data_IF_949467733602
#
_entry.id   IF_949467733602
#
_cell.length_a   1.000
_cell.length_b   1.000
_cell.length_c   1.000
_cell.angle_alpha   90.00
_cell.angle_beta   90.00
_cell.angle_gamma   90.00
#
_symmetry.space_group_name_H-M   'P 1'
#
loop_
_entity.id
_entity.type
_entity.pdbx_description
1 polymer ?
#
# COMPACT_ATOMS: atom_id res chain seq x y z
N UNK A 1 -24.86 44.27 48.27
CA UNK A 1 -24.25 44.09 46.83
C UNK A 1 -24.11 42.86 46.23
N UNK A 2 -25.05 41.61 45.96
CA UNK A 2 -25.89 42.21 44.14
C UNK A 2 -24.77 42.13 43.00
N UNK A 3 -24.85 41.39 42.28
CA UNK A 3 -25.30 41.04 41.09
C UNK A 3 -24.83 39.59 40.96
N UNK A 4 -25.20 38.13 40.94
CA UNK A 4 -26.69 37.82 40.55
C UNK A 4 -26.49 37.90 38.77
N UNK A 5 -25.91 36.97 37.88
CA UNK A 5 -26.39 36.36 36.89
C UNK A 5 -25.91 34.90 36.44
N UNK A 6 -26.50 33.74 36.46
CA UNK A 6 -27.79 33.35 35.91
C UNK A 6 -27.27 32.45 34.49
N UNK A 7 -27.84 30.92 34.88
CA UNK A 7 -27.79 30.12 34.25
C UNK A 7 -28.57 29.86 32.60
N UNK A 8 -28.09 29.64 31.32
CA UNK A 8 -28.66 28.94 30.33
C UNK A 8 -28.78 29.86 29.03
N UNK A 9 -28.22 29.26 28.24
CA UNK A 9 -28.65 29.10 27.05
C UNK A 9 -27.41 27.66 26.44
N UNK A 10 -28.04 27.07 26.37
CA UNK A 10 -29.17 26.45 25.20
C UNK A 10 -28.37 25.98 23.78
N UNK A 11 -27.34 25.22 24.16
CA UNK A 11 -27.44 23.86 22.57
C UNK A 11 -28.22 24.73 21.03
N UNK A 12 -26.88 24.42 20.56
CA UNK A 12 -27.02 24.18 18.62
C UNK A 12 -26.42 24.66 17.86
N UNK A 13 -25.42 24.16 17.31
CA UNK A 13 -25.15 24.44 15.82
C UNK A 13 -23.25 23.92 15.95
N UNK A 14 -22.81 22.94 16.25
CA UNK A 14 -22.62 21.95 14.57
C UNK A 14 -22.55 22.64 13.39
N UNK A 15 -21.44 22.10 13.23
CA UNK A 15 -21.11 22.66 11.70
C UNK A 15 -20.91 23.88 11.35
N UNK A 16 -19.38 24.47 11.41
CA UNK A 16 -18.72 25.18 10.51
C UNK A 16 -17.75 25.82 11.39
N UNK A 17 -16.28 26.28 11.45
CA UNK A 17 -15.44 27.11 10.07
C UNK A 17 -14.09 25.89 10.03
N UNK A 18 -14.06 24.72 9.10
CA UNK A 18 -13.11 24.06 8.69
C UNK A 18 -12.39 24.97 7.28
N UNK A 19 -12.23 26.13 7.24
CA UNK A 19 -11.53 27.23 6.74
C UNK A 19 -11.44 28.58 7.55
N UNK A 20 -10.74 29.15 7.20
CA UNK A 20 -10.13 30.74 7.71
C UNK A 20 -9.62 30.75 8.40
N UNK A 21 -7.94 30.55 8.93
CA UNK A 21 -6.95 31.10 9.49
C UNK A 21 -5.78 31.00 9.22
N UNK A 22 -5.93 31.15 8.35
CA UNK A 22 -4.21 31.45 7.53
C UNK A 22 -3.92 30.69 5.99
N UNK A 23 -4.24 31.56 4.59
CA UNK A 23 -4.31 32.95 4.41
C UNK A 23 -4.26 32.92 2.97
N UNK A 24 -4.72 33.26 1.89
CA UNK A 24 -5.78 34.46 1.52
C UNK A 24 -4.82 35.28 0.35
N UNK A 25 -3.96 34.34 0.34
CA UNK A 25 -2.79 35.17 -1.34
C UNK A 25 -2.94 34.54 -2.26
N UNK A 26 -3.38 33.03 -2.24
CA UNK A 26 -3.13 32.12 -3.38
C UNK A 26 -4.42 32.06 -4.25
N UNK A 27 -5.64 32.75 -3.97
CA UNK A 27 -6.95 32.58 -4.52
C UNK A 27 -6.82 33.18 -5.89
N UNK A 28 -6.06 34.09 -6.65
CA UNK A 28 -6.32 34.94 -8.16
C UNK A 28 -5.17 33.63 -8.87
N UNK A 29 -4.25 33.29 -8.50
CA UNK A 29 -3.46 32.65 -9.74
C UNK A 29 -3.48 31.30 -9.89
N UNK A 30 -4.51 30.76 -8.71
CA UNK A 30 -4.77 29.28 -9.01
C UNK A 30 -6.12 28.65 -9.47
N UNK A 31 -6.91 29.89 -9.63
CA UNK A 31 -8.07 29.94 -10.45
C UNK A 31 -8.33 29.41 -11.79
N UNK A 32 -7.19 29.24 -12.60
CA UNK A 32 -7.12 28.90 -14.41
C UNK A 32 -6.30 27.39 -14.73
N UNK A 33 -5.96 26.67 -13.52
CA UNK A 33 -5.63 25.34 -14.17
C UNK A 33 -6.19 24.30 -12.84
N UNK A 34 -6.88 23.20 -13.85
CA UNK A 34 -7.87 22.40 -12.76
C UNK A 34 -6.55 21.75 -11.51
N UNK A 35 -6.73 21.73 -10.31
CA UNK A 35 -5.85 21.28 -9.66
C UNK A 35 -6.19 19.72 -9.58
N UNK A 36 -5.73 18.73 -10.46
CA UNK A 36 -6.34 17.35 -10.04
C UNK A 36 -5.39 17.34 -8.61
N UNK A 37 -6.64 17.57 -7.99
CA UNK A 37 -6.16 16.67 -6.45
C UNK A 37 -5.41 15.54 -6.26
N UNK A 38 -4.11 14.82 -5.94
CA UNK A 38 -3.49 13.50 -5.98
C UNK A 38 -4.49 12.80 -5.46
N UNK A 39 -4.66 11.97 -5.86
CA UNK A 39 -5.96 10.56 -5.57
C UNK A 39 -5.36 10.10 -4.32
N UNK A 40 -4.66 10.83 -3.47
CA UNK A 40 -3.93 10.31 -2.55
C UNK A 40 -5.00 9.77 -1.21
N UNK A 41 -4.40 8.43 -1.40
CA UNK A 41 -5.14 7.38 0.04
C UNK A 41 -5.04 7.88 1.48
N UNK A 42 -5.91 9.61 1.78
CA UNK A 42 -5.55 9.93 2.80
C UNK A 42 -5.73 8.44 3.98
N UNK A 43 -4.54 7.69 4.39
CA UNK A 43 -4.96 6.88 5.65
C UNK A 43 -4.00 7.97 6.85
N UNK A 44 -5.16 7.82 8.16
CA UNK A 44 -4.36 8.62 9.05
C UNK A 44 -3.33 7.36 9.79
N UNK A 45 -2.22 8.76 10.42
CA UNK A 45 -0.66 7.55 10.52
C UNK A 45 -1.06 6.91 11.67
N UNK A 46 -2.08 7.02 12.54
CA UNK A 46 -2.53 6.08 13.67
C UNK A 46 -4.00 5.19 12.85
N UNK A 47 -3.88 5.37 11.72
CA UNK A 47 -4.80 3.42 11.15
C UNK A 47 -4.89 2.70 11.58
N UNK A 48 -6.02 2.10 12.06
CA UNK A 48 -5.96 0.55 12.50
C UNK A 48 -5.45 -0.28 11.59
N UNK A 49 -5.30 -1.74 11.45
CA UNK A 49 -4.85 -2.49 10.61
C UNK A 49 -6.71 -2.43 10.27
N UNK A 50 -7.11 -2.67 10.09
CA UNK A 50 -9.05 -2.43 9.38
C UNK A 50 -8.77 -1.33 8.26
N UNK A 51 -8.34 -0.52 9.09
CA UNK A 51 -8.50 1.13 8.33
C UNK A 51 -7.20 0.74 6.93
N UNK A 52 -6.55 0.31 7.67
CA UNK A 52 -5.48 0.52 5.94
C UNK A 52 -5.47 -0.77 4.91
N UNK A 53 -6.04 -1.98 5.37
CA UNK A 53 -7.15 -2.77 4.78
C UNK A 53 -7.87 -2.17 4.03
N UNK A 54 -9.10 -1.61 4.43
CA UNK A 54 -10.00 -1.28 3.85
C UNK A 54 -9.22 0.48 2.38
N UNK A 55 -8.27 0.87 3.10
CA UNK A 55 -8.17 1.93 2.27
C UNK A 55 -7.17 1.09 0.56
N UNK A 56 -6.24 0.12 1.38
CA UNK A 56 -5.50 -0.93 0.30
C UNK A 56 -7.13 -1.47 -0.44
N UNK A 57 -8.56 -1.80 -0.65
CA UNK A 57 -9.35 -2.06 -0.84
C UNK A 57 -9.62 -0.97 -1.86
N UNK A 58 -10.11 -0.22 -1.41
CA UNK A 58 -10.30 1.20 -2.37
C UNK A 58 -9.58 1.80 -3.44
N UNK A 59 -8.23 1.86 -2.82
CA UNK A 59 -7.07 1.69 -3.79
C UNK A 59 -7.36 0.51 -5.26
N UNK A 60 -7.48 -0.47 -5.04
CA UNK A 60 -7.12 -1.62 -5.73
C UNK A 60 -8.63 -1.93 -6.45
N UNK A 61 -9.77 -1.28 -6.07
CA UNK A 61 -10.94 -0.45 -6.80
C UNK A 61 -11.14 0.33 -7.48
N UNK A 62 -10.36 1.64 -7.03
CA UNK A 62 -10.32 2.45 -7.88
C UNK A 62 -8.94 2.03 -9.49
N UNK A 63 -8.07 1.90 -9.13
CA UNK A 63 -7.46 0.51 -9.98
C UNK A 63 -7.85 -0.14 -11.19
N UNK A 64 -9.05 -1.00 -10.69
CA UNK A 64 -9.40 -1.87 -11.57
C UNK A 64 -10.58 -1.03 -12.43
N UNK A 65 -10.70 0.31 -12.08
CA UNK A 65 -11.90 0.95 -12.93
C UNK A 65 -11.48 1.41 -14.66
N UNK A 66 -12.35 1.14 -15.14
CA UNK A 66 -11.80 1.72 -16.77
C UNK A 66 -12.28 2.90 -16.99
N UNK A 67 -12.66 3.84 -16.32
CA UNK A 67 -12.89 5.05 -16.78
C UNK A 67 -12.24 5.93 -16.36
N UNK A 68 -10.77 5.48 -15.67
CA UNK A 68 -9.57 6.55 -15.88
C UNK A 68 -8.75 6.19 -16.74
N UNK A 69 -8.14 7.35 -16.77
CA UNK A 69 -6.91 7.34 -17.84
C UNK A 69 -5.84 6.73 -17.27
N UNK A 70 -5.18 6.75 -18.62
CA UNK A 70 -3.66 5.57 -17.78
C UNK A 70 -2.45 6.69 -17.15
N UNK A 71 -3.03 7.43 -17.00
CA UNK A 71 -2.32 8.82 -16.19
C UNK A 71 -2.16 8.55 -15.11
N UNK A 72 -3.86 8.99 -14.90
CA UNK A 72 -4.31 8.55 -13.41
C UNK A 72 -4.08 7.42 -13.05
N UNK A 73 -4.31 6.61 -13.73
CA UNK A 73 -3.88 5.23 -12.94
C UNK A 73 -2.36 5.34 -12.23
N UNK A 74 -1.41 6.19 -12.95
CA UNK A 74 0.32 5.89 -12.89
C UNK A 74 0.17 6.52 -11.34
N UNK A 75 -0.35 7.95 -11.27
CA UNK A 75 -0.24 8.76 -10.28
C UNK A 75 -0.75 8.64 -9.20
N UNK A 76 -2.04 7.17 -9.31
CA UNK A 76 -2.43 6.45 -7.76
C UNK A 76 -2.01 5.42 -7.83
N UNK A 77 -1.12 5.05 -8.88
CA UNK A 77 -0.01 3.97 -8.61
C UNK A 77 1.53 4.45 -7.42
N UNK A 78 2.02 5.43 -8.21
CA UNK A 78 2.85 6.66 -7.77
C UNK A 78 2.35 6.80 -5.48
N UNK A 79 1.27 7.35 -6.19
CA UNK A 79 0.18 7.70 -4.42
C UNK A 79 0.74 6.70 -3.33
N UNK A 80 0.30 5.67 -3.83
CA UNK A 80 0.38 3.91 -3.36
C UNK A 80 1.90 4.12 -3.06
N UNK A 81 2.39 3.85 -4.16
CA UNK A 81 4.07 3.53 -3.45
C UNK A 81 4.87 4.57 -2.55
N UNK A 82 4.87 5.69 -2.78
CA UNK A 82 5.40 6.87 -2.13
C UNK A 82 4.58 6.09 -0.65
N UNK A 83 3.27 6.33 -0.36
CA UNK A 83 2.52 5.69 1.24
C UNK A 83 3.49 4.47 1.72
N UNK A 84 3.35 3.69 0.69
CA UNK A 84 4.21 2.23 1.16
C UNK A 84 5.55 2.53 1.77
N UNK A 85 6.68 3.16 0.76
CA UNK A 85 8.07 3.69 0.87
C UNK A 85 7.72 4.19 2.37
N UNK A 86 7.25 5.51 2.31
CA UNK A 86 6.96 5.76 4.01
C UNK A 86 6.99 5.28 5.58
N UNK A 87 6.23 4.84 5.04
CA UNK A 87 5.37 3.51 6.22
C UNK A 87 6.75 2.53 6.42
N UNK A 88 7.35 2.45 5.40
CA UNK A 88 8.83 1.19 5.61
C UNK A 88 10.08 1.92 6.44
N UNK A 89 9.90 3.52 5.88
CA UNK A 89 11.24 4.48 6.47
C UNK A 89 10.89 4.90 7.58
N UNK A 90 9.79 5.23 8.06
CA UNK A 90 8.73 5.56 9.66
C UNK A 90 9.27 4.26 10.80
N UNK A 91 9.40 2.95 10.73
CA UNK A 91 9.60 1.49 10.97
C UNK A 91 11.51 1.84 10.64
N UNK A 92 12.02 2.24 9.78
CA UNK A 92 13.68 2.01 10.02
C UNK A 92 13.68 2.92 10.97
N UNK A 93 13.21 4.49 10.21
CA UNK A 93 13.87 5.67 11.48
C UNK A 93 13.66 5.23 12.95
N UNK A 94 12.49 4.59 12.85
CA UNK A 94 11.67 4.01 14.32
C UNK A 94 13.23 2.95 15.20
N UNK A 95 13.65 2.09 14.14
CA UNK A 95 14.73 1.43 15.19
C UNK A 95 15.87 1.67 14.98
N UNK A 96 16.85 2.33 14.29
CA UNK A 96 17.74 3.37 14.03
C UNK A 96 17.56 4.24 15.35
N UNK A 97 16.72 5.05 15.48
CA UNK A 97 17.13 6.05 16.80
C UNK A 97 16.91 5.78 17.99
N UNK A 98 16.47 4.61 18.05
CA UNK A 98 15.71 3.89 19.26
C UNK A 98 17.50 3.71 20.26
N UNK A 99 17.36 3.10 21.28
CA UNK A 99 18.39 2.76 22.31
C UNK A 99 18.54 1.46 21.83
N UNK A 100 19.55 0.91 21.77
CA UNK A 100 20.21 -0.38 21.82
C UNK A 100 19.20 -1.41 22.60
N UNK A 101 18.98 -0.89 23.38
CA UNK A 101 18.10 -2.08 24.30
C UNK A 101 16.71 -2.33 23.79
N UNK A 102 15.97 -1.08 23.44
CA UNK A 102 14.78 -1.11 22.98
C UNK A 102 14.34 -1.16 21.61
N UNK A 103 15.51 -1.62 20.70
CA UNK A 103 15.51 -2.38 19.08
C UNK A 103 14.68 -3.87 18.91
N UNK A 104 14.86 -4.67 20.54
CA UNK A 104 14.21 -5.75 20.05
C UNK A 104 12.76 -5.39 20.32
N UNK A 105 12.34 -4.95 21.45
CA UNK A 105 11.28 -4.79 21.24
C UNK A 105 9.96 -4.04 20.43
N UNK A 106 10.77 -3.32 19.53
CA UNK A 106 10.30 -2.55 18.17
C UNK A 106 10.02 -3.58 17.42
N UNK A 107 11.43 -4.39 16.88
CA UNK A 107 11.05 -5.47 16.26
C UNK A 107 10.02 -6.72 16.16
N UNK A 108 10.02 -6.67 17.54
CA UNK A 108 9.47 -7.85 17.97
C UNK A 108 7.81 -6.88 17.99
N UNK A 109 7.20 -5.70 18.60
CA UNK A 109 6.06 -5.11 17.17
C UNK A 109 5.98 -5.27 15.99
N UNK A 110 7.02 -4.57 15.10
CA UNK A 110 6.79 -4.48 13.89
C UNK A 110 6.59 -6.22 13.27
N UNK A 111 6.93 -6.72 14.15
CA UNK A 111 6.96 -8.48 13.16
C UNK A 111 5.26 -9.00 13.68
N UNK A 112 4.82 -8.51 14.92
CA UNK A 112 3.73 -8.82 15.35
C UNK A 112 2.41 -8.19 14.33
N UNK A 113 2.68 -6.95 14.13
CA UNK A 113 2.18 -6.16 12.87
C UNK A 113 1.94 -6.93 11.49
N UNK A 114 3.05 -7.19 11.19
CA UNK A 114 3.41 -7.63 9.55
C UNK A 114 2.86 -9.19 10.17
N UNK A 115 2.71 -10.16 10.78
CA UNK A 115 1.74 -11.61 10.94
C UNK A 115 0.48 -11.07 10.90
N UNK A 116 -0.40 -10.02 11.83
CA UNK A 116 -1.74 -9.56 11.61
C UNK A 116 -1.45 -9.39 9.78
N UNK A 117 -1.08 -8.35 9.47
CA UNK A 117 -1.30 -8.31 7.91
C UNK A 117 -1.22 -9.29 6.89
N UNK A 118 -0.07 -10.48 7.49
CA UNK A 118 -0.33 -11.41 6.70
C UNK A 118 -1.24 -12.56 6.75
N UNK A 119 -1.74 -12.41 7.80
CA UNK A 119 -3.23 -12.84 7.89
C UNK A 119 -4.44 -12.72 7.45
N UNK A 120 -4.91 -11.49 7.62
CA UNK A 120 -5.82 -11.07 6.59
C UNK A 120 -5.42 -10.54 5.53
N UNK A 121 -4.35 -10.53 4.99
CA UNK A 121 -4.15 -10.90 3.19
C UNK A 121 -3.96 -12.22 2.76
N UNK A 122 -3.45 -13.49 3.63
CA UNK A 122 -3.87 -14.76 3.15
C UNK A 122 -5.31 -14.83 3.11
N UNK A 123 -6.24 -14.43 4.46
CA UNK A 123 -7.77 -15.07 4.63
C UNK A 123 -8.52 -14.00 3.30
N UNK A 124 -7.98 -12.82 2.84
CA UNK A 124 -8.46 -11.98 1.23
C UNK A 124 -8.15 -13.05 -0.04
N UNK A 125 -6.82 -12.85 0.83
CA UNK A 125 -6.63 -13.94 -0.51
C UNK A 125 -7.42 -15.77 -1.20
N UNK A 126 -7.67 -16.12 0.09
CA UNK A 126 -8.90 -17.41 0.00
C UNK A 126 -9.81 -17.04 -0.66
N UNK A 127 -10.14 -15.38 0.21
CA UNK A 127 -11.76 -15.37 -0.50
C UNK A 127 -12.09 -15.08 -2.12
N UNK A 128 -10.91 -14.24 -2.54
CA UNK A 128 -10.35 -13.81 -3.92
C UNK A 128 -10.56 -15.45 -4.75
N UNK A 129 -9.73 -16.27 -3.84
CA UNK A 129 -9.86 -17.95 -5.02
C UNK A 129 -11.18 -18.19 -5.09
N UNK A 130 -12.01 -18.34 -3.72
CA UNK A 130 -12.79 -18.70 -4.14
C UNK A 130 -14.00 -17.80 -4.67
N UNK A 131 -14.18 -16.51 -4.68
CA UNK A 131 -15.18 -15.97 -5.58
C UNK A 131 -14.93 -15.71 -6.96
N UNK A 132 -13.22 -16.25 -7.14
CA UNK A 132 -12.79 -16.66 -8.71
C UNK A 132 -13.27 -18.23 -9.24
N UNK A 133 -13.00 -19.11 -7.93
CA UNK A 133 -13.78 -20.45 -8.36
C UNK A 133 -15.30 -20.61 -8.76
N UNK A 134 -15.91 -19.79 -7.93
CA UNK A 134 -17.51 -19.47 -8.19
C UNK A 134 -17.70 -19.10 -9.63
N UNK A 135 -16.89 -17.76 -9.90
CA UNK A 135 -17.23 -17.37 -11.59
C UNK A 135 -16.63 -17.91 -12.52
N UNK A 136 -15.64 -19.07 -12.34
CA UNK A 136 -15.23 -19.72 -13.20
C UNK A 136 -16.27 -21.31 -12.98
N UNK A 137 -17.09 -21.51 -12.80
CA UNK A 137 -18.02 -22.40 -12.11
C UNK A 137 -18.71 -22.61 -13.70
N UNK A 138 -18.60 -23.07 -14.55
CA UNK A 138 -19.30 -23.75 -15.58
C UNK A 138 -19.05 -22.87 -17.05
N UNK A 139 -17.46 -22.14 -16.74
CA UNK A 139 -16.64 -22.01 -17.79
C UNK A 139 -15.58 -23.18 -18.23
N UNK A 140 -15.38 -23.45 -19.64
CA UNK A 140 -14.30 -24.27 -20.23
C UNK A 140 -13.12 -23.57 -19.83
N UNK A 141 -12.41 -24.79 -19.63
CA UNK A 141 -10.70 -24.98 -19.15
C UNK A 141 -10.05 -23.96 -20.74
N UNK A 142 -10.52 -23.74 -21.89
CA UNK A 142 -10.01 -22.86 -22.99
C UNK A 142 -10.33 -21.39 -22.38
N UNK A 143 -11.64 -21.42 -22.20
CA UNK A 143 -12.00 -19.85 -21.93
C UNK A 143 -11.65 -19.55 -20.20
N UNK A 144 -11.23 -20.34 -19.47
CA UNK A 144 -10.52 -20.08 -18.35
C UNK A 144 -8.95 -19.69 -18.86
N UNK A 145 -7.84 -20.25 -20.00
CA UNK A 145 -6.61 -20.07 -19.99
C UNK A 145 -6.70 -19.04 -21.00
N UNK A 146 -7.47 -18.68 -21.85
CA UNK A 146 -8.00 -17.39 -22.63
C UNK A 146 -7.81 -15.84 -22.01
N UNK A 147 -8.43 -16.15 -20.95
CA UNK A 147 -9.05 -15.02 -19.64
C UNK A 147 -7.62 -14.53 -19.13
N UNK A 148 -7.07 -15.45 -18.17
CA UNK A 148 -5.71 -15.76 -17.85
C UNK A 148 -4.65 -14.96 -18.89
N UNK A 149 -4.56 -15.17 -20.11
CA UNK A 149 -3.84 -15.04 -20.91
C UNK A 149 -3.74 -13.43 -21.56
N UNK A 150 -5.12 -13.28 -21.32
CA UNK A 150 -5.05 -11.54 -21.95
C UNK A 150 -4.64 -10.83 -20.41
N UNK A 151 -4.99 -11.42 -19.60
CA UNK A 151 -4.61 -10.66 -18.27
C UNK A 151 -2.95 -10.96 -18.00
N UNK A 152 -2.42 -11.61 -18.36
CA UNK A 152 -0.93 -11.91 -18.58
C UNK A 152 0.07 -10.64 -19.52
N UNK A 153 -0.76 -10.41 -20.73
CA UNK A 153 -0.65 -9.90 -21.93
C UNK A 153 -0.82 -8.13 -21.53
N UNK A 154 -1.91 -7.72 -20.99
CA UNK A 154 -2.31 -6.70 -19.96
C UNK A 154 -1.03 -6.33 -19.41
N UNK A 155 -0.58 -6.72 -18.14
CA UNK A 155 0.32 -7.20 -17.18
C UNK A 155 1.40 -6.70 -18.34
N UNK A 156 2.10 -7.69 -19.20
CA UNK A 156 3.30 -7.47 -20.12
C UNK A 156 3.62 -6.12 -20.82
N UNK A 157 2.30 -5.59 -21.26
CA UNK A 157 2.06 -4.69 -21.91
C UNK A 157 2.27 -3.69 -20.96
N UNK A 158 1.91 -3.47 -19.83
CA UNK A 158 1.90 -2.19 -18.87
C UNK A 158 3.37 -2.49 -17.84
N UNK A 159 3.98 -3.22 -18.29
CA UNK A 159 5.60 -3.60 -17.73
C UNK A 159 6.37 -2.86 -18.82
N UNK A 160 6.34 -2.88 -20.69
CA UNK A 160 6.67 -2.67 -21.32
C UNK A 160 6.57 -1.17 -21.84
N UNK A 161 5.34 -0.60 -21.54
CA UNK A 161 5.08 0.49 -21.61
C UNK A 161 5.64 1.78 -21.00
N UNK A 162 6.59 1.50 -19.78
CA UNK A 162 7.37 2.29 -19.12
C UNK A 162 8.35 2.30 -19.82
N UNK A 163 8.62 3.68 -20.09
CA UNK A 163 9.71 4.60 -20.32
C UNK A 163 11.02 4.12 -20.19
N UNK A 164 12.31 4.25 -20.64
CA UNK A 164 13.89 4.06 -20.10
C UNK A 164 13.92 5.02 -19.08
N UNK A 165 13.45 6.66 -18.98
CA UNK A 165 13.65 7.65 -18.30
C UNK A 165 12.71 7.22 -16.86
N UNK A 166 11.43 6.83 -17.08
CA UNK A 166 11.03 6.27 -15.64
C UNK A 166 11.45 5.65 -15.22
N UNK A 167 11.83 4.55 -15.76
CA UNK A 167 12.81 3.32 -14.91
C UNK A 167 13.98 4.25 -14.06
N UNK A 168 14.66 4.92 -14.91
CA UNK A 168 15.83 5.97 -14.41
C UNK A 168 15.08 6.81 -13.67
N UNK A 169 14.33 7.51 -13.53
CA UNK A 169 14.04 8.07 -12.39
C UNK A 169 13.33 7.57 -11.24
N UNK A 170 12.74 6.55 -11.23
CA UNK A 170 12.84 5.72 -10.29
C UNK A 170 13.94 4.72 -9.44
N UNK A 171 15.37 4.83 -10.55
CA UNK A 171 16.19 4.29 -9.88
C UNK A 171 16.89 5.51 -9.39
N UNK A 172 17.33 6.72 -9.89
CA UNK A 172 18.28 7.42 -9.13
C UNK A 172 17.19 8.13 -8.31
N UNK A 173 16.13 8.08 -7.94
CA UNK A 173 15.92 8.59 -6.64
C UNK A 173 16.04 7.72 -5.32
N UNK A 174 16.79 6.90 -4.90
CA UNK A 174 17.16 6.09 -4.22
C UNK A 174 18.74 6.54 -3.85
N UNK A 175 18.44 6.78 -2.69
CA UNK A 175 20.00 7.22 -1.62
C UNK A 175 20.20 6.17 -1.59
N UNK A 176 21.58 5.71 -1.77
CA UNK A 176 22.20 4.22 -1.26
C UNK A 176 22.18 4.25 0.04
N UNK A 177 22.51 5.55 1.04
CA UNK A 177 22.51 4.80 2.55
C UNK A 177 21.31 4.97 3.05
N UNK A 178 19.56 5.35 2.44
CA UNK A 178 18.49 5.11 3.02
C UNK A 178 18.72 3.04 2.37
N UNK A 179 18.89 2.84 1.26
CA UNK A 179 18.71 1.59 1.16
C UNK A 179 19.50 0.75 2.38
N UNK A 180 20.82 1.14 2.37
CA UNK A 180 21.56 0.38 3.25
C UNK A 180 20.95 0.47 4.70
N UNK A 181 20.51 1.11 4.67
CA UNK A 181 19.64 1.07 6.33
C UNK A 181 18.12 0.18 6.52
N UNK A 182 17.60 0.56 5.26
CA UNK A 182 16.56 -0.50 4.88
C UNK A 182 17.12 -1.73 5.42
N UNK A 183 18.27 -2.08 4.21
CA UNK A 183 18.56 -3.32 4.24
C UNK A 183 18.88 -4.42 5.46
N UNK A 184 20.09 -3.19 5.77
CA UNK A 184 20.24 -3.66 7.63
C UNK A 184 18.93 -4.03 8.75
N UNK A 185 18.10 -3.17 8.22
CA UNK A 185 16.59 -3.47 9.85
C UNK A 185 16.01 -4.45 8.85
N UNK A 186 16.16 -4.61 7.41
CA UNK A 186 15.07 -5.90 7.06
C UNK A 186 16.02 -7.38 7.75
N UNK A 187 17.32 -6.84 7.57
CA UNK A 187 18.17 -8.38 7.89
C UNK A 187 18.00 -8.69 9.76
N UNK A 188 17.99 -7.35 10.21
CA UNK A 188 17.86 -7.94 11.91
C UNK A 188 16.48 -8.08 12.23
N UNK A 189 15.50 -7.65 11.15
CA UNK A 189 14.11 -8.45 11.26
C UNK A 189 13.74 -9.61 11.47
N UNK A 190 14.67 -10.20 9.52
CA UNK A 190 14.45 -11.71 9.60
C UNK A 190 15.11 -12.07 10.62
N UNK A 191 16.04 -12.14 11.27
CA UNK A 191 16.70 -12.72 12.31
C UNK A 191 15.81 -12.98 13.74
N UNK A 192 15.13 -11.89 13.71
CA UNK A 192 14.11 -11.61 14.65
C UNK A 192 13.09 -12.69 14.79
N UNK A 193 12.26 -12.79 13.45
CA UNK A 193 11.43 -13.47 12.95
C UNK A 193 12.20 -15.49 13.17
N UNK A 194 13.34 -15.47 12.49
CA UNK A 194 14.05 -16.53 12.82
C UNK A 194 14.19 -16.74 14.81
N UNK A 195 14.45 -16.46 15.12
CA UNK A 195 15.03 -16.42 16.74
C UNK A 195 13.06 -17.02 17.68
N UNK A 196 12.18 -15.73 16.78
CA UNK A 196 10.61 -16.12 16.93
C UNK A 196 9.72 -18.09 16.55
N UNK A 197 10.79 -18.64 15.35
CA UNK A 197 10.53 -19.50 14.59
C UNK A 197 9.57 -19.21 13.55
N UNK A 198 9.59 -17.97 13.51
CA UNK A 198 8.38 -17.08 12.49
C UNK A 198 9.42 -17.42 11.10
N UNK A 199 8.69 -17.58 10.05
CA UNK A 199 9.10 -18.33 8.62
C UNK A 199 9.32 -16.86 8.21
N UNK A 200 10.63 -16.04 7.61
CA UNK A 200 9.50 -14.76 6.99
C UNK A 200 9.02 -15.06 5.31
N UNK A 201 8.58 -13.82 5.15
CA UNK A 201 7.49 -13.58 4.23
C UNK A 201 9.00 -13.93 2.41
N UNK A 202 8.87 -14.78 1.54
CA UNK A 202 9.67 -14.76 0.56
C UNK A 202 9.43 -13.71 -0.39
N UNK A 203 9.74 -12.49 0.01
CA UNK A 203 9.92 -11.44 -0.77
C UNK A 203 10.86 -11.60 -1.98
N UNK A 204 10.44 -12.25 -2.86
CA UNK A 204 11.10 -11.72 -4.29
C UNK A 204 10.02 -12.11 -5.58
N UNK A 205 10.10 -11.78 -7.03
CA UNK A 205 9.64 -12.55 -8.14
C UNK A 205 9.76 -13.20 -8.54
N UNK A 206 10.19 -14.60 -8.30
CA UNK A 206 10.31 -15.44 -8.82
C UNK A 206 9.88 -16.71 -7.16
N UNK A 207 9.15 -16.72 -5.99
CA UNK A 207 8.89 -16.97 -5.06
C UNK A 207 7.54 -17.87 -5.18
N UNK A 208 7.51 -18.55 -6.79
CA UNK A 208 7.12 -20.22 -6.83
C UNK A 208 7.35 -20.66 -5.83
N UNK A 209 6.73 -21.04 -4.36
CA UNK A 209 6.92 -21.65 -3.97
C UNK A 209 7.18 -23.39 -4.16
N UNK A 210 7.82 -24.09 -3.88
CA UNK A 210 8.41 -25.59 -3.80
C UNK A 210 7.46 -26.57 -4.46
N UNK A 211 6.27 -26.02 -4.36
CA UNK A 211 5.21 -27.15 -5.29
C UNK A 211 4.43 -26.38 -6.82
N UNK A 212 5.21 -25.21 -7.11
CA UNK A 212 4.82 -24.71 -8.68
C UNK A 212 5.30 -25.53 -9.31
N UNK A 213 5.35 -26.55 -9.72
CA UNK A 213 5.92 -27.88 -10.52
C UNK A 213 4.54 -27.37 -11.91
N UNK A 214 4.81 -26.41 -12.70
CA UNK A 214 3.98 -26.62 -14.24
C UNK A 214 4.10 -27.53 -14.62
N UNK A 215 3.18 -28.21 -15.36
CA UNK A 215 3.06 -29.34 -16.08
C UNK A 215 3.22 -28.42 -17.45
N UNK A 216 4.55 -28.97 -17.87
CA UNK A 216 4.84 -28.23 -18.98
C UNK A 216 6.52 -28.67 -19.26
N UNK A 217 7.52 -28.89 -18.45
CA UNK A 217 8.55 -29.17 -18.78
C UNK A 217 8.88 -30.20 -19.56
N UNK A 218 8.79 -30.19 -21.10
CA UNK A 218 8.61 -31.51 -21.88
C UNK A 218 9.94 -31.24 -22.13
N UNK A 219 10.81 -33.00 -22.27
CA UNK A 219 12.43 -33.40 -22.17
C UNK A 219 12.49 -32.71 -23.94
N UNK A 220 13.47 -31.74 -24.00
CA UNK A 220 14.34 -31.84 -24.64
C UNK A 220 15.60 -32.57 -24.89
N UNK A 221 15.20 -33.73 -26.03
CA UNK A 221 15.86 -34.70 -26.51
C UNK A 221 17.35 -34.05 -27.59
#
# INVERSE_FOLDING_TARGET
>A
MKDSNSKKFVTIALLAAVALAGGGWALKSYLAAPQEEPVALAVPENASMQDRMKAMDEFRDKMRREDMTEEERRKLGESMRRFMEGEIQKRVDEYFNADPEAREAILDRHIDEMEEWRKAMEERRQKEEEERAKADEGKSEEEKEAEHEKERERWRDRMRSRSREERKADSETRNPNEMAQRMAYMSAMRKQMEKRGIQPPQWGPGGRGPGGRGPGGGPRG
#
